data_IF_808030816836
#
_entry.id   IF_808030816836
#
_cell.length_a   1.000
_cell.length_b   1.000
_cell.length_c   1.000
_cell.angle_alpha   90.00
_cell.angle_beta   90.00
_cell.angle_gamma   90.00
#
_symmetry.space_group_name_H-M   'P 1'
#
loop_
_entity.id
_entity.type
_entity.pdbx_description
1 polymer ?
#
# COMPACT_ATOMS: atom_id res chain seq x y z
N UNK A 1 -17.95 8.90 7.08
CA UNK A 1 -17.03 9.66 6.41
C UNK A 1 -17.18 9.82 4.92
N UNK A 2 -16.67 11.12 4.80
CA UNK A 2 -16.54 10.90 2.86
C UNK A 2 -15.80 10.71 2.66
N UNK A 3 -15.59 9.57 2.18
CA UNK A 3 -14.61 8.34 1.36
C UNK A 3 -13.79 9.54 0.46
N UNK A 4 -12.43 10.17 0.99
CA UNK A 4 -11.78 10.60 -0.17
C UNK A 4 -11.53 9.80 -1.61
N UNK A 5 -11.48 10.41 -3.24
CA UNK A 5 -10.84 9.56 -4.21
C UNK A 5 -9.41 9.06 -3.64
N UNK A 6 -9.10 7.76 -3.94
CA UNK A 6 -7.82 7.25 -4.44
C UNK A 6 -6.78 7.88 -5.17
N UNK A 7 -5.92 8.52 -4.70
CA UNK A 7 -5.02 8.21 -6.23
C UNK A 7 -4.31 7.13 -6.79
N UNK A 8 -4.46 6.12 -5.68
CA UNK A 8 -4.12 5.11 -6.58
C UNK A 8 -5.19 3.99 -5.94
N UNK A 9 -5.37 2.95 -6.65
CA UNK A 9 -6.50 1.75 -6.81
C UNK A 9 -5.84 0.60 -7.37
N UNK A 10 -5.48 -0.71 -7.55
CA UNK A 10 -5.20 -1.92 -7.51
C UNK A 10 -5.98 -3.13 -6.97
N UNK A 11 -5.89 -4.09 -7.91
CA UNK A 11 -6.23 -5.14 -7.60
C UNK A 11 -5.46 -6.24 -7.72
N UNK A 12 -4.54 -6.89 -6.38
CA UNK A 12 -4.21 -7.66 -6.18
C UNK A 12 -4.33 -9.04 -5.80
N UNK A 13 -3.76 -10.34 -5.58
CA UNK A 13 -4.02 -11.44 -4.59
C UNK A 13 -2.74 -11.75 -4.04
N UNK A 14 -2.70 -11.81 -2.59
CA UNK A 14 -1.72 -12.67 -1.98
C UNK A 14 -1.52 -14.21 -1.72
N UNK A 15 -0.86 -14.57 -2.18
CA UNK A 15 -0.86 -16.48 -1.96
C UNK A 15 0.12 -16.38 -1.21
N UNK A 16 -0.34 -16.25 0.52
CA UNK A 16 0.68 -16.98 1.50
C UNK A 16 1.51 -18.24 1.45
N UNK A 17 2.39 -18.67 1.99
CA UNK A 17 3.33 -19.82 1.37
C UNK A 17 2.59 -20.93 2.13
N UNK A 18 1.73 -21.01 2.93
CA UNK A 18 1.01 -22.47 3.52
C UNK A 18 -0.52 -22.22 3.81
N UNK A 19 -1.05 -21.14 2.50
CA UNK A 19 -2.41 -20.72 2.94
C UNK A 19 -3.08 -20.60 1.40
N UNK A 20 -4.66 -20.38 1.55
CA UNK A 20 -5.09 -20.40 0.09
C UNK A 20 -4.95 -18.48 -0.03
N UNK A 21 -5.09 -18.29 -1.55
CA UNK A 21 -5.13 -17.13 -2.34
C UNK A 21 -5.95 -15.88 -1.45
N UNK A 22 -5.55 -14.53 -1.57
CA UNK A 22 -6.36 -13.72 -0.65
C UNK A 22 -6.65 -12.36 -1.61
N UNK A 23 -7.42 -12.27 -2.43
CA UNK A 23 -7.78 -11.68 -2.98
C UNK A 23 -7.99 -9.78 -2.34
N UNK A 24 -7.69 -9.00 -2.59
CA UNK A 24 -7.38 -7.37 -1.99
C UNK A 24 -7.47 -6.68 -3.12
N UNK A 25 -8.05 -5.31 -2.40
CA UNK A 25 -7.45 -3.89 -3.13
C UNK A 25 -7.01 -3.36 -2.50
N UNK A 26 -5.87 -2.88 -2.80
CA UNK A 26 -5.17 -2.06 -2.60
C UNK A 26 -5.28 -0.03 -3.41
N UNK A 27 -5.35 0.73 -2.24
CA UNK A 27 -5.99 1.52 -2.26
C UNK A 27 -5.40 2.79 -1.21
N UNK A 28 -4.96 3.57 -1.71
CA UNK A 28 -3.97 4.97 -1.36
C UNK A 28 -4.94 6.12 -1.47
N UNK A 29 -5.04 6.59 -0.63
CA UNK A 29 -5.97 7.80 -0.52
C UNK A 29 -5.42 8.78 -0.84
N UNK A 30 -6.36 10.25 -1.52
CA UNK A 30 -5.59 11.84 -1.39
C UNK A 30 -5.00 11.75 -0.07
N UNK A 31 -3.86 12.79 0.36
CA UNK A 31 -3.76 13.26 1.64
C UNK A 31 -4.90 14.20 1.70
N UNK A 32 -4.92 14.33 3.42
CA UNK A 32 -6.29 15.09 3.55
C UNK A 32 -5.84 15.60 4.95
N UNK A 33 -6.23 17.16 5.58
CA UNK A 33 -5.79 17.70 6.82
C UNK A 33 -7.08 16.80 7.77
N UNK A 34 -6.39 15.74 8.61
CA UNK A 34 -7.48 15.70 9.74
C UNK A 34 -7.73 16.54 10.73
N UNK A 35 -6.65 16.92 11.18
CA UNK A 35 -6.93 18.23 12.57
C UNK A 35 -5.38 19.62 11.88
N UNK A 36 -5.61 20.90 12.78
CA UNK A 36 -4.31 21.34 12.45
C UNK A 36 -3.65 21.27 12.37
N UNK A 37 -2.67 21.07 10.91
CA UNK A 37 -1.16 20.84 11.01
C UNK A 37 -1.00 19.04 10.76
N UNK A 38 -2.14 18.31 10.65
CA UNK A 38 -1.94 16.95 10.03
C UNK A 38 -2.60 16.80 9.66
N UNK A 39 -1.78 16.06 7.95
CA UNK A 39 -1.84 15.96 6.84
C UNK A 39 -1.69 14.21 7.16
N UNK A 40 -2.58 13.63 6.65
CA UNK A 40 -3.12 12.10 6.67
C UNK A 40 -2.91 11.52 5.56
N UNK A 41 -2.53 10.50 5.37
CA UNK A 41 -3.15 9.99 3.98
C UNK A 41 -3.49 8.46 4.52
N UNK A 42 -4.52 7.66 3.83
CA UNK A 42 -4.94 6.49 4.59
C UNK A 42 -4.70 5.41 3.29
N UNK A 43 -4.20 4.07 3.65
CA UNK A 43 -4.05 3.02 2.75
C UNK A 43 -4.59 2.14 3.45
N UNK A 44 -5.53 1.52 2.47
CA UNK A 44 -6.44 0.56 2.35
C UNK A 44 -5.82 -1.05 1.88
N UNK A 45 -5.45 -2.29 2.69
CA UNK A 45 -5.75 -2.98 1.75
C UNK A 45 -6.64 -4.45 1.78
N UNK A 46 -7.94 -3.87 1.85
CA UNK A 46 -8.76 -4.75 2.19
C UNK A 46 -8.56 -5.87 3.02
N UNK A 47 -8.89 -7.21 2.77
CA UNK A 47 -8.66 -8.42 3.32
C UNK A 47 -7.46 -8.98 3.94
N UNK A 48 -6.31 -8.45 3.30
CA UNK A 48 -4.80 -8.13 3.73
C UNK A 48 -4.82 -8.00 4.91
N UNK A 49 -4.86 -6.32 5.01
CA UNK A 49 -4.69 -5.46 6.28
C UNK A 49 -5.62 -4.56 6.46
N UNK A 50 -6.03 -4.15 8.00
CA UNK A 50 -6.88 -3.49 8.58
C UNK A 50 -6.51 -1.57 7.61
N UNK A 51 -7.22 -0.85 7.00
CA UNK A 51 -6.65 0.30 6.91
C UNK A 51 -5.71 0.89 7.88
N UNK A 52 -5.24 1.85 7.46
CA UNK A 52 -4.17 2.75 8.53
C UNK A 52 -4.09 3.94 7.79
N UNK A 53 -4.10 4.72 8.65
CA UNK A 53 -3.88 6.59 8.87
C UNK A 53 -2.10 6.47 8.95
N UNK A 54 -1.87 6.92 7.85
CA UNK A 54 -0.07 7.38 7.81
C UNK A 54 -0.28 8.50 7.74
N UNK A 55 0.73 9.51 9.26
CA UNK A 55 0.81 11.16 9.16
C UNK A 55 1.98 11.57 8.27
N UNK A 56 2.01 12.86 7.79
CA UNK A 56 3.47 13.58 7.30
C UNK A 56 3.40 14.96 7.71
N UNK A 57 4.17 15.44 7.63
CA UNK A 57 3.93 17.03 7.70
C UNK A 57 3.44 18.24 7.10
N UNK A 58 3.53 17.12 5.66
CA UNK A 58 2.88 18.03 4.95
C UNK A 58 1.64 17.14 3.97
N UNK A 59 0.79 17.51 2.60
CA UNK A 59 0.41 16.45 1.99
C UNK A 59 1.22 15.41 1.46
N UNK A 60 2.13 15.87 0.66
CA UNK A 60 3.68 15.18 -0.06
C UNK A 60 4.21 14.30 0.44
N UNK A 61 4.62 14.79 2.05
CA UNK A 61 4.83 13.94 2.58
C UNK A 61 4.32 12.90 2.95
N UNK A 62 3.01 12.98 3.97
CA UNK A 62 2.08 12.09 3.98
C UNK A 62 1.67 10.82 2.86
N UNK A 63 1.48 11.67 1.60
CA UNK A 63 1.50 10.68 0.29
C UNK A 63 3.04 9.59 0.55
N UNK A 64 4.07 10.38 -0.12
CA UNK A 64 5.34 9.47 0.24
C UNK A 64 5.31 8.48 1.39
N UNK A 65 4.86 8.48 2.60
CA UNK A 65 5.08 7.73 3.55
C UNK A 65 4.13 7.07 3.42
N UNK A 66 2.73 7.07 2.53
CA UNK A 66 1.74 6.07 2.21
C UNK A 66 2.47 4.96 1.20
N UNK A 67 2.82 5.23 0.03
CA UNK A 67 3.63 4.57 -0.68
C UNK A 67 4.61 3.77 -0.28
N UNK A 68 5.96 4.37 0.59
CA UNK A 68 6.75 3.62 1.44
C UNK A 68 6.06 2.54 2.12
N UNK A 69 5.28 2.77 2.98
CA UNK A 69 4.00 2.27 3.78
C UNK A 69 4.38 0.69 3.36
N UNK A 70 3.20 1.11 1.94
CA UNK A 70 2.20 0.27 1.08
C UNK A 70 3.89 -0.90 0.46
N UNK A 71 4.90 -0.17 0.18
CA UNK A 71 6.30 -0.99 -0.55
C UNK A 71 6.75 -1.85 0.41
N UNK A 72 6.73 -1.01 1.76
CA UNK A 72 7.52 -2.01 2.74
C UNK A 72 6.83 -3.27 3.16
N UNK A 73 4.88 -3.26 3.25
CA UNK A 73 4.49 -4.48 3.65
C UNK A 73 3.85 -5.61 2.45
N UNK A 74 4.20 -5.22 1.40
CA UNK A 74 4.14 -6.13 0.29
C UNK A 74 5.40 -6.69 0.06
N UNK A 75 6.76 -6.00 0.30
CA UNK A 75 8.05 -6.68 0.48
C UNK A 75 8.10 -7.74 1.48
N UNK A 76 7.67 -7.32 2.81
CA UNK A 76 8.10 -8.20 4.14
C UNK A 76 6.97 -9.68 4.27
N UNK A 77 6.27 -9.18 3.52
CA UNK A 77 4.57 -10.53 2.80
C UNK A 77 6.01 -11.16 1.47
N UNK A 78 6.26 -10.96 0.39
CA UNK A 78 7.22 -11.64 0.34
C UNK A 78 8.09 -12.32 0.29
N UNK A 79 8.99 -11.63 1.27
CA UNK A 79 10.22 -12.13 1.89
C UNK A 79 9.55 -13.29 2.79
N UNK A 80 8.49 -13.16 3.39
CA UNK A 80 7.54 -14.18 4.38
C UNK A 80 7.86 -15.24 3.30
N UNK A 81 8.43 -15.21 2.17
CA UNK A 81 7.76 -16.35 1.28
C UNK A 81 6.09 -16.42 0.74
N UNK A 82 5.58 -15.19 0.89
CA UNK A 82 4.66 -15.14 0.07
C UNK A 82 4.01 -14.67 -1.15
N UNK A 83 3.60 -14.38 -2.12
CA UNK A 83 3.80 -14.20 -3.45
C UNK A 83 2.78 -12.96 -3.41
N UNK A 84 2.86 -12.41 -4.33
CA UNK A 84 2.02 -10.92 -4.84
C UNK A 84 1.36 -11.12 -6.18
N UNK A 85 0.02 -11.50 -6.58
CA UNK A 85 -0.49 -11.49 -8.30
C UNK A 85 -1.24 -10.93 -8.69
N UNK A 86 -1.23 -10.40 -10.01
CA UNK A 86 -2.18 -9.55 -10.82
C UNK A 86 -2.41 -10.07 -11.81
N UNK A 87 -3.93 -10.51 -11.88
CA UNK A 87 -4.95 -10.79 -13.23
C UNK A 87 -4.07 -11.89 -13.99
N UNK A 88 -3.34 -13.08 -12.72
CA UNK A 88 -2.98 -14.61 -12.74
C UNK A 88 -1.32 -14.19 -13.43
N UNK A 89 -0.48 -13.58 -13.14
CA UNK A 89 0.86 -12.81 -13.22
C UNK A 89 1.64 -12.59 -11.80
N UNK A 90 2.53 -12.77 -11.48
CA UNK A 90 3.05 -12.21 -10.70
C UNK A 90 3.58 -11.01 -10.38
N UNK A 91 3.27 -10.33 -9.48
CA UNK A 91 3.22 -8.77 -9.38
C UNK A 91 4.50 -8.35 -9.14
N UNK A 92 4.98 -7.62 -10.11
CA UNK A 92 6.36 -7.28 -10.33
C UNK A 92 7.10 -5.94 -9.06
N UNK A 93 6.92 -6.56 -7.76
CA UNK A 93 7.12 -5.46 -6.71
C UNK A 93 8.71 -4.59 -6.93
N UNK A 94 9.34 -5.65 -7.40
CA UNK A 94 11.07 -4.97 -7.45
C UNK A 94 11.17 -4.16 -8.41
N UNK A 95 10.14 -3.66 -9.46
CA UNK A 95 9.63 -2.26 -10.20
C UNK A 95 9.56 -1.59 -9.64
N UNK A 96 9.09 -1.37 -8.42
CA UNK A 96 9.03 -0.04 -7.45
C UNK A 96 9.87 0.70 -6.88
N UNK A 97 10.63 -0.21 -6.27
CA UNK A 97 11.97 0.12 -5.36
C UNK A 97 13.04 0.98 -6.27
N UNK A 98 13.36 2.35 -5.55
CA UNK A 98 14.84 3.08 -5.74
C UNK A 98 15.64 2.17 -5.84
N UNK A 99 16.97 1.94 -6.35
CA UNK A 99 18.09 1.14 -6.32
C UNK A 99 18.69 2.32 -5.81
N UNK A 100 19.67 2.75 -5.00
CA UNK A 100 20.55 3.69 -4.80
C UNK A 100 21.47 3.48 -5.94
N UNK A 101 22.19 4.90 -6.08
CA UNK A 101 23.28 4.98 -7.30
C UNK A 101 24.13 4.35 -6.84
N UNK A 102 24.82 3.62 -7.96
CA UNK A 102 25.75 2.66 -7.55
C UNK A 102 27.59 3.92 -7.28
#
# INVERSE_FOLDING_TARGET
>A
MNELAPVLSLELEAVPADGPSIPFKLEVQRPFLEREMQWRCVVSMGNFQRPIRIAGGDPLQALCLAIDFTRWTLRTFEEGGGKLMCEGNQFPLDAYFFKPPE
#
